data_IF_478486982131
#
_entry.id   IF_478486982131
#
_cell.length_a   1.000
_cell.length_b   1.000
_cell.length_c   1.000
_cell.angle_alpha   90.00
_cell.angle_beta   90.00
_cell.angle_gamma   90.00
#
_symmetry.space_group_name_H-M   'P 1'
#
loop_
_entity.id
_entity.type
_entity.pdbx_description
1 polymer ?
#
# COMPACT_ATOMS: atom_id res chain seq x y z
N UNK A 1 -13.46 -4.13 20.66
CA UNK A 1 -13.06 -4.00 19.55
C UNK A 1 -12.51 -2.58 19.61
N UNK A 2 -11.05 -2.55 18.62
CA UNK A 2 -11.07 -1.40 18.52
C UNK A 2 -11.28 -0.82 16.96
N UNK A 3 -11.67 0.66 16.53
CA UNK A 3 -11.29 1.29 15.47
C UNK A 3 -10.33 0.54 14.78
N UNK A 4 -9.37 0.56 14.90
CA UNK A 4 -8.28 -0.36 13.79
C UNK A 4 -8.13 -1.64 13.96
N UNK A 5 -9.05 -2.75 14.68
CA UNK A 5 -9.31 -4.14 14.77
C UNK A 5 -10.49 -3.91 13.45
N UNK A 6 -11.15 -3.11 13.08
CA UNK A 6 -12.48 -3.39 12.77
C UNK A 6 -12.28 -2.75 11.03
N UNK A 7 -11.62 -1.99 10.96
CA UNK A 7 -11.22 -1.65 9.74
C UNK A 7 -11.46 -2.70 8.33
N UNK A 8 -10.66 -3.16 8.82
CA UNK A 8 -10.77 -4.47 7.35
C UNK A 8 -11.82 -5.64 7.32
N UNK A 9 -12.00 -5.65 8.26
CA UNK A 9 -13.29 -7.04 8.44
C UNK A 9 -14.36 -6.02 8.14
N UNK A 10 -14.97 -5.11 8.18
CA UNK A 10 -15.53 -3.91 8.03
C UNK A 10 -15.87 -3.79 6.26
N UNK A 11 -14.51 -3.47 5.64
CA UNK A 11 -14.02 -3.99 4.54
C UNK A 11 -15.02 -5.08 3.96
N UNK A 12 -14.07 -6.20 4.21
CA UNK A 12 -14.64 -7.67 3.53
C UNK A 12 -15.96 -7.84 3.72
N UNK A 13 -16.51 -7.53 5.06
CA UNK A 13 -18.22 -7.36 5.17
C UNK A 13 -19.32 -6.53 3.83
N UNK A 14 -18.73 -5.44 3.51
CA UNK A 14 -19.48 -4.83 2.37
C UNK A 14 -19.28 -5.77 0.88
N UNK A 15 -17.93 -5.88 0.94
CA UNK A 15 -17.64 -6.56 -0.13
C UNK A 15 -18.06 -7.85 -0.62
N UNK A 16 -18.41 -8.54 0.36
CA UNK A 16 -19.30 -9.73 0.68
C UNK A 16 -20.59 -9.34 0.59
N UNK A 17 -20.85 -8.88 1.34
CA UNK A 17 -22.11 -8.47 0.84
C UNK A 17 -23.22 -7.86 -0.73
N UNK A 18 -21.85 -7.66 -1.24
CA UNK A 18 -22.31 -6.92 -2.52
C UNK A 18 -21.76 -7.70 -4.03
N UNK A 19 -21.16 -9.38 -2.92
CA UNK A 19 -21.00 -10.58 -4.19
C UNK A 19 -19.72 -10.38 -4.92
N UNK A 20 -18.88 -9.55 -4.53
CA UNK A 20 -17.42 -9.33 -5.19
C UNK A 20 -16.64 -10.27 -4.73
N UNK A 21 -15.73 -10.72 -5.17
CA UNK A 21 -14.55 -11.52 -4.98
C UNK A 21 -13.40 -11.29 -5.01
N UNK A 22 -12.62 -11.48 -3.98
CA UNK A 22 -11.12 -11.08 -4.28
C UNK A 22 -10.39 -11.16 -5.63
N UNK A 23 -10.43 -12.15 -6.42
CA UNK A 23 -10.64 -12.65 -7.74
C UNK A 23 -10.92 -10.99 -8.70
N UNK A 24 -11.99 -11.10 -8.64
CA UNK A 24 -12.54 -10.02 -9.64
C UNK A 24 -11.86 -8.63 -9.20
N UNK A 25 -11.14 -8.32 -7.61
CA UNK A 25 -10.42 -7.51 -7.36
C UNK A 25 -9.17 -7.15 -7.74
N UNK A 26 -8.70 -8.18 -7.99
CA UNK A 26 -7.11 -8.46 -8.46
C UNK A 26 -7.33 -8.35 -9.50
N UNK A 27 -8.27 -9.10 -10.11
CA UNK A 27 -8.30 -9.14 -11.86
C UNK A 27 -8.37 -7.29 -12.49
N UNK A 28 -9.17 -6.45 -11.78
CA UNK A 28 -9.41 -5.39 -12.48
C UNK A 28 -8.25 -4.13 -11.99
N UNK A 29 -7.20 -4.46 -10.57
CA UNK A 29 -6.55 -4.13 -10.06
C UNK A 29 -5.68 -4.20 -10.44
N UNK A 30 -4.82 -5.76 -11.05
CA UNK A 30 -3.94 -6.36 -11.51
C UNK A 30 -2.54 -6.48 -10.13
N UNK A 31 -3.30 -6.17 -8.62
CA UNK A 31 -3.02 -6.27 -7.42
C UNK A 31 -3.17 -7.72 -7.18
N UNK A 32 -2.18 -8.53 -6.66
CA UNK A 32 -2.14 -9.92 -6.25
C UNK A 32 -3.81 -10.02 -4.64
N UNK A 33 -4.15 -11.84 -4.87
CA UNK A 33 -5.42 -12.03 -3.92
C UNK A 33 -4.27 -11.60 -2.66
N UNK A 34 -3.48 -11.86 -2.21
CA UNK A 34 -2.76 -11.77 -0.91
C UNK A 34 -2.75 -10.80 -0.67
N UNK A 35 -2.69 -9.85 -1.12
CA UNK A 35 -2.63 -8.25 -0.89
C UNK A 35 -4.18 -7.56 -0.33
N UNK A 36 -4.88 -7.96 -1.07
CA UNK A 36 -6.70 -7.52 -0.32
C UNK A 36 -7.19 -8.51 0.49
N UNK A 37 -6.13 -9.57 1.06
CA UNK A 37 -6.71 -10.61 1.81
C UNK A 37 -5.85 -10.11 3.10
N UNK A 38 -4.89 -9.46 3.03
CA UNK A 38 -4.18 -9.01 4.12
C UNK A 38 -4.75 -7.69 4.56
N UNK A 39 -5.32 -6.32 3.66
CA UNK A 39 -6.13 -5.45 3.94
C UNK A 39 -7.41 -6.24 4.52
N UNK A 40 -7.84 -7.12 4.30
CA UNK A 40 -9.35 -7.63 4.97
C UNK A 40 -8.63 -7.55 6.59
N UNK A 41 -7.47 -8.45 6.28
CA UNK A 41 -6.81 -9.06 8.24
C UNK A 41 -6.42 -8.01 8.88
N UNK A 42 -6.10 -6.65 8.18
CA UNK A 42 -5.63 -5.29 9.07
C UNK A 42 -3.93 -5.66 9.03
N UNK A 43 -3.21 -7.15 8.00
CA UNK A 43 -2.19 -7.23 8.00
C UNK A 43 -1.30 -6.48 6.83
N UNK A 44 -0.67 -5.41 7.57
CA UNK A 44 0.14 -4.58 6.34
C UNK A 44 1.53 -4.72 6.21
N UNK A 45 1.96 -5.91 7.06
CA UNK A 45 3.01 -6.58 6.33
C UNK A 45 3.84 -6.48 5.46
N UNK A 46 3.01 -7.16 4.15
CA UNK A 46 3.56 -6.65 3.19
C UNK A 46 2.96 -5.71 2.12
N UNK A 47 2.28 -4.92 2.46
CA UNK A 47 1.47 -3.74 1.97
C UNK A 47 2.61 -2.71 1.73
N UNK A 48 2.14 -2.03 0.12
CA UNK A 48 3.57 -0.86 -0.01
C UNK A 48 2.78 -0.12 0.86
N UNK A 49 3.80 1.49 1.24
CA UNK A 49 3.77 2.21 2.03
C UNK A 49 3.24 3.41 1.65
N UNK A 50 3.33 4.73 1.72
CA UNK A 50 3.17 5.73 1.46
C UNK A 50 1.77 6.33 0.50
N UNK A 51 2.95 6.60 -1.19
CA UNK A 51 1.35 6.94 -1.99
C UNK A 51 0.80 5.63 -2.41
N UNK A 52 1.41 4.51 -2.75
CA UNK A 52 1.07 3.41 -2.95
C UNK A 52 -0.11 2.66 -1.90
N UNK A 53 0.93 2.66 -0.69
CA UNK A 53 -0.66 2.22 0.29
C UNK A 53 -1.81 2.78 -0.07
N UNK A 54 -2.01 4.10 -0.26
CA UNK A 54 -3.44 4.76 -0.20
C UNK A 54 -4.20 4.62 -1.49
N UNK A 55 -3.43 4.62 -2.41
CA UNK A 55 -3.74 4.00 -4.00
C UNK A 55 -4.80 2.72 -4.16
N UNK A 56 -4.05 1.70 -3.11
CA UNK A 56 -4.83 0.69 -3.34
C UNK A 56 -5.98 0.53 -2.48
N UNK A 57 -5.89 1.53 -1.18
CA UNK A 57 -6.83 1.26 -0.40
C UNK A 57 -8.23 2.23 -1.29
N UNK A 58 -7.59 3.06 -2.34
CA UNK A 58 -8.67 3.58 -2.44
C UNK A 58 -9.44 3.20 -3.82
N UNK A 59 -8.33 2.01 -4.63
CA UNK A 59 -9.02 1.13 -5.49
C UNK A 59 -9.72 -0.13 -4.85
N UNK A 60 -9.55 -0.75 -4.14
CA UNK A 60 -10.23 -1.53 -3.74
C UNK A 60 -11.54 -0.96 -3.19
N UNK A 61 -11.91 -0.11 -2.51
CA UNK A 61 -12.69 0.99 -1.71
C UNK A 61 -13.86 1.50 -3.02
N UNK A 62 -13.25 1.85 -4.29
CA UNK A 62 -13.67 2.07 -5.34
C UNK A 62 -14.40 0.86 -6.20
N UNK A 63 -13.51 -0.25 -5.65
CA UNK A 63 -13.95 -1.61 -6.23
C UNK A 63 -15.26 -2.19 -6.02
N UNK A 64 -15.08 -2.04 -4.76
CA UNK A 64 -16.22 -2.37 -3.82
C UNK A 64 -17.70 -1.30 -3.78
N UNK A 65 -17.07 -0.01 -4.28
CA UNK A 65 -18.31 0.90 -4.25
C UNK A 65 -18.71 1.21 -3.10
N UNK A 66 -17.34 1.62 -2.49
CA UNK A 66 -17.55 2.16 -1.20
C UNK A 66 -17.07 3.99 -1.14
N UNK A 67 -17.40 4.71 -0.46
CA UNK A 67 -16.39 6.20 -0.81
C UNK A 67 -15.29 6.07 -0.56
N UNK A 68 -14.53 6.25 -1.41
CA UNK A 68 -13.20 6.33 -1.64
C UNK A 68 -11.92 6.88 -0.22
N UNK A 69 -12.60 8.48 -0.59
CA UNK A 69 -11.49 9.38 0.45
C UNK A 69 -11.83 8.79 1.20
N UNK A 70 -13.06 8.84 2.32
CA UNK A 70 -12.90 8.80 3.51
C UNK A 70 -12.60 7.38 4.06
N UNK A 71 -12.56 6.31 3.03
CA UNK A 71 -12.09 5.18 3.21
C UNK A 71 -10.13 5.21 3.66
N UNK A 72 -9.67 6.10 2.53
CA UNK A 72 -8.43 5.86 2.72
C UNK A 72 -8.21 7.15 3.66
N UNK A 73 -8.77 7.98 4.05
CA UNK A 73 -8.83 8.97 5.27
C UNK A 73 -8.66 8.35 6.88
N UNK A 74 -10.00 7.28 6.92
CA UNK A 74 -9.40 6.50 7.58
C UNK A 74 -8.44 5.78 7.76
N UNK A 75 -8.08 4.86 6.69
CA UNK A 75 -6.43 4.24 6.70
C UNK A 75 -5.57 5.33 6.94
N UNK A 76 -5.45 6.13 6.65
CA UNK A 76 -4.28 7.16 7.47
C UNK A 76 -4.29 7.39 8.36
N UNK A 77 -5.49 7.96 9.25
CA UNK A 77 -5.67 7.84 10.59
C UNK A 77 -5.23 6.72 11.33
N UNK A 78 -6.00 5.46 11.04
CA UNK A 78 -5.80 4.20 11.89
C UNK A 78 -4.21 3.84 11.68
N UNK A 79 -3.59 3.63 10.49
CA UNK A 79 -2.63 3.20 9.43
C UNK A 79 -1.13 4.14 9.50
N UNK A 80 0.00 4.03 10.14
CA UNK A 80 1.02 4.88 9.94
C UNK A 80 1.34 4.43 8.57
N UNK A 81 1.16 3.42 8.28
CA UNK A 81 1.61 2.99 6.67
C UNK A 81 1.04 3.75 5.50
N UNK A 82 0.23 4.15 5.90
CA UNK A 82 -0.59 5.12 4.50
C UNK A 82 0.00 7.21 5.18
N UNK A 83 0.81 7.41 5.52
CA UNK A 83 1.18 8.49 6.12
C UNK A 83 1.66 9.77 5.13
N UNK A 84 0.70 10.62 4.86
CA UNK A 84 0.86 11.29 3.46
C UNK A 84 2.07 12.31 4.01
N UNK A 85 2.98 12.16 5.47
CA UNK A 85 4.18 13.21 5.52
C UNK A 85 5.25 12.03 5.65
N UNK A 86 5.50 11.09 5.47
CA UNK A 86 6.22 9.93 5.54
C UNK A 86 6.83 9.65 3.69
N UNK A 87 5.67 10.07 2.50
CA UNK A 87 6.28 9.97 1.56
C UNK A 87 7.15 11.20 1.01
N UNK A 88 7.37 12.64 1.70
CA UNK A 88 8.29 13.47 1.09
C UNK A 88 9.88 12.92 0.67
N UNK A 89 9.99 11.59 1.33
CA UNK A 89 11.58 11.06 0.69
C UNK A 89 11.12 10.31 0.34
N UNK A 90 10.00 9.70 -0.03
CA UNK A 90 10.23 8.20 -1.06
C UNK A 90 10.10 9.01 -2.81
N UNK A 91 9.93 9.97 -3.33
CA UNK A 91 10.01 11.14 -4.57
C UNK A 91 11.60 11.56 -4.69
N UNK A 92 12.56 10.66 -3.83
CA UNK A 92 13.91 10.54 -4.41
C UNK A 92 14.07 9.77 -5.32
N UNK A 93 13.50 8.48 -6.24
CA UNK A 93 13.84 7.54 -6.87
C UNK A 93 13.23 7.34 -8.21
N UNK A 94 12.41 8.21 -8.69
CA UNK A 94 11.92 8.68 -10.08
C UNK A 94 12.24 9.24 -10.97
N UNK A 95 12.95 10.31 -10.51
CA UNK A 95 13.95 10.94 -11.74
C UNK A 95 15.07 11.74 -11.22
N UNK A 96 15.96 12.00 -11.07
CA UNK A 96 17.41 12.95 -11.06
C UNK A 96 18.51 12.44 -11.52
N UNK A 97 18.72 12.84 -13.03
CA UNK A 97 19.99 13.23 -13.31
C UNK A 97 21.10 12.09 -13.26
N UNK A 98 21.72 11.31 -14.63
CA UNK A 98 22.06 10.36 -15.16
C UNK A 98 24.07 10.79 -14.05
N UNK A 99 24.27 10.72 -12.90
CA UNK A 99 25.48 10.25 -12.30
C UNK A 99 25.68 8.95 -12.07
N UNK A 100 26.66 7.91 -12.54
CA UNK A 100 27.66 6.95 -12.19
C UNK A 100 27.20 6.38 -11.03
N UNK A 101 26.61 5.58 -10.38
CA UNK A 101 27.12 4.42 -9.60
C UNK A 101 28.43 4.54 -9.21
N UNK A 102 28.73 5.19 -8.28
CA UNK A 102 29.99 4.85 -7.53
C UNK A 102 29.57 3.97 -6.68
N UNK A 103 29.98 3.17 -6.63
CA UNK A 103 29.71 1.78 -5.67
C UNK A 103 31.25 2.07 -4.41
N UNK A 104 31.48 3.19 -3.38
CA UNK A 104 32.67 3.10 -3.27
C UNK A 104 32.53 1.95 -1.96
N UNK A 105 32.48 0.75 -1.58
CA UNK A 105 33.84 -0.02 -0.70
C UNK A 105 34.23 -1.08 -0.92
N UNK A 106 35.65 -1.56 -1.56
CA UNK A 106 36.46 -2.43 -1.16
C UNK A 106 37.63 -2.56 -0.76
N UNK A 107 38.26 -2.35 0.27
CA UNK A 107 39.67 -1.93 0.60
C UNK A 107 40.56 -2.83 0.22
N UNK A 108 41.56 -3.19 -0.97
CA UNK A 108 42.38 -4.08 -1.42
C UNK A 108 42.89 -4.03 -2.62
N UNK A 109 43.41 -2.74 -2.90
CA UNK A 109 44.47 -3.06 -4.11
C UNK A 109 45.49 -1.48 -4.42
N UNK A 110 46.53 -1.63 -3.78
CA UNK A 110 47.48 -0.89 -4.14
C UNK A 110 48.26 -1.45 -4.99
N UNK A 111 48.85 -0.94 -5.94
CA UNK A 111 49.99 -1.58 -6.56
C UNK A 111 51.57 -1.30 -6.26
N UNK A 112 52.42 -2.34 -6.21
CA UNK A 112 53.54 -2.01 -6.15
C UNK A 112 54.00 -2.81 -7.84
#
# INVERSE_FOLDING_TARGET
>A
MSERDTFGPRLRRERERRGISLETIATVTRVGTDLWEGLEQNDFSRWPSGIFARAFVRDYAKAVGLEADGVVDEFCRLFPVGDRRAARIIQGQARIVGLQEVVAEDPGLLPA
#
